data_IF_380916714481
#
_entry.id   IF_380916714481
#
_cell.length_a   1.000
_cell.length_b   1.000
_cell.length_c   1.000
_cell.angle_alpha   90.00
_cell.angle_beta   90.00
_cell.angle_gamma   90.00
#
_symmetry.space_group_name_H-M   'P 1'
#
loop_
_entity.id
_entity.type
_entity.pdbx_description
1 polymer ?
#
# COMPACT_ATOMS: atom_id res chain seq x y z
N UNK A 1 -3.46 18.73 7.18
CA UNK A 1 -4.15 18.76 6.00
C UNK A 1 -4.83 20.31 6.23
N UNK A 2 -4.93 21.08 5.29
CA UNK A 2 -5.67 22.24 4.80
C UNK A 2 -7.08 22.16 4.07
N UNK A 3 -8.18 22.19 5.01
CA UNK A 3 -9.61 21.96 4.31
C UNK A 3 -9.64 22.52 2.65
N UNK A 4 -9.21 23.38 2.09
CA UNK A 4 -9.07 23.51 0.86
C UNK A 4 -7.77 22.55 -0.21
N UNK A 5 -7.30 22.18 0.42
CA UNK A 5 -6.48 20.60 -0.32
C UNK A 5 -5.39 21.50 -0.57
N UNK A 6 -5.64 22.57 -0.27
CA UNK A 6 -4.04 23.41 -1.06
C UNK A 6 -2.55 22.95 -1.08
N UNK A 7 -2.53 21.97 0.45
CA UNK A 7 -0.88 21.74 0.66
C UNK A 7 -0.79 19.87 -0.35
N UNK A 8 -2.45 19.92 -0.93
CA UNK A 8 -2.06 18.41 -2.10
C UNK A 8 -1.02 18.52 -3.16
N UNK A 9 -0.73 17.41 -3.29
CA UNK A 9 0.15 17.54 -4.45
C UNK A 9 0.05 16.65 -5.11
N UNK A 10 -0.76 16.54 -7.42
CA UNK A 10 -0.87 15.54 -7.79
C UNK A 10 0.39 15.19 -8.37
N UNK A 11 0.84 13.64 -8.16
CA UNK A 11 1.74 13.17 -8.89
C UNK A 11 0.89 12.95 -10.64
N UNK A 12 0.20 12.23 -10.56
CA UNK A 12 -0.28 11.61 -11.77
C UNK A 12 -2.10 11.76 -12.04
N UNK A 13 -2.12 12.07 -13.31
CA UNK A 13 -3.56 11.92 -14.20
C UNK A 13 -3.42 10.86 -14.64
N UNK A 14 -2.47 9.89 -15.03
CA UNK A 14 -2.99 8.93 -16.32
C UNK A 14 -4.16 7.80 -15.60
N UNK A 15 -4.56 7.60 -16.70
CA UNK A 15 -6.01 6.78 -16.63
C UNK A 15 -5.30 5.44 -16.00
N UNK A 16 -6.18 5.02 -14.68
CA UNK A 16 -5.75 3.46 -14.50
C UNK A 16 -4.17 3.70 -13.39
N UNK A 17 -3.70 4.53 -13.29
CA UNK A 17 -2.49 4.80 -12.30
C UNK A 17 -3.05 4.80 -10.92
N UNK A 18 -4.12 5.03 -10.67
CA UNK A 18 -4.33 4.95 -8.72
C UNK A 18 -4.60 4.11 -8.36
N UNK A 19 -4.99 2.69 -9.08
CA UNK A 19 -5.43 1.14 -8.89
C UNK A 19 -3.94 0.38 -9.20
N UNK A 20 -3.24 0.22 -7.98
CA UNK A 20 -2.11 -0.31 -7.20
C UNK A 20 -0.86 0.40 -7.45
N UNK A 21 -0.42 1.34 -6.18
CA UNK A 21 1.32 2.02 -6.54
C UNK A 21 1.74 1.34 -6.02
N UNK A 22 3.07 1.63 -5.71
CA UNK A 22 4.30 1.46 -4.87
C UNK A 22 5.03 2.03 -4.81
N UNK A 23 5.63 2.50 -3.44
CA UNK A 23 6.97 2.91 -3.50
C UNK A 23 8.27 2.27 -4.30
N UNK A 24 9.25 3.07 -4.78
CA UNK A 24 9.99 2.44 -4.75
C UNK A 24 11.29 2.33 -3.97
N UNK A 25 11.75 1.29 -3.41
CA UNK A 25 12.68 0.82 -2.16
C UNK A 25 13.29 1.94 -1.63
N UNK A 26 13.88 3.26 -2.74
CA UNK A 26 14.60 4.16 -1.86
C UNK A 26 13.90 5.47 -2.04
N UNK A 27 12.08 5.29 -2.28
CA UNK A 27 11.17 6.72 -1.90
C UNK A 27 11.12 7.60 -3.06
N UNK A 28 12.17 7.39 -3.92
CA UNK A 28 11.89 8.76 -4.85
C UNK A 28 11.13 9.14 -6.20
N UNK A 29 10.55 7.35 -6.27
CA UNK A 29 9.93 7.14 -7.26
C UNK A 29 8.22 6.12 -6.89
N UNK A 30 7.87 6.34 -7.66
CA UNK A 30 6.13 5.17 -7.90
C UNK A 30 6.20 4.33 -8.79
N UNK A 31 5.88 3.56 -8.84
CA UNK A 31 5.96 2.07 -9.68
C UNK A 31 3.84 2.13 -9.77
N UNK A 32 3.24 2.79 -11.01
CA UNK A 32 2.05 2.59 -11.15
C UNK A 32 1.56 1.81 -12.19
N UNK A 33 0.70 1.33 -12.53
CA UNK A 33 -0.21 0.73 -13.84
C UNK A 33 -1.23 1.41 -14.83
N UNK A 34 -0.66 1.98 -15.66
CA UNK A 34 -1.43 2.80 -16.67
C UNK A 34 -2.52 2.33 -17.46
N UNK A 35 -3.01 2.76 -18.28
CA UNK A 35 -4.00 2.10 -18.77
C UNK A 35 -4.52 2.98 -19.65
N UNK A 36 -5.05 2.86 -21.17
CA UNK A 36 -5.85 2.97 -22.18
C UNK A 36 -6.44 2.06 -22.99
N UNK A 37 -7.82 2.75 -23.60
CA UNK A 37 -8.71 1.94 -24.48
C UNK A 37 -8.56 2.12 -26.22
N UNK A 38 -8.06 0.90 -26.47
CA UNK A 38 -7.96 1.11 -27.71
C UNK A 38 -9.57 -0.29 -28.59
N UNK A 39 -10.38 0.90 -29.12
CA UNK A 39 -11.83 0.23 -29.24
C UNK A 39 -11.98 -0.14 -28.08
N UNK A 40 -12.44 -1.84 -27.88
CA UNK A 40 -12.90 -2.46 -26.66
C UNK A 40 -12.11 -2.86 -26.26
N UNK A 41 -10.68 -2.70 -26.63
CA UNK A 41 -9.75 -3.33 -25.49
C UNK A 41 -8.74 -2.22 -24.42
N UNK A 42 -8.97 -2.67 -23.30
CA UNK A 42 -8.05 -2.21 -22.58
C UNK A 42 -6.35 -2.80 -22.58
N UNK A 43 -5.83 -1.43 -22.89
CA UNK A 43 -4.09 -2.12 -22.40
C UNK A 43 -3.73 -1.68 -21.67
N UNK A 44 -2.67 -2.52 -21.24
CA UNK A 44 -2.10 -1.48 -19.70
C UNK A 44 -0.48 -1.85 -19.64
N UNK A 45 0.20 -0.74 -18.87
CA UNK A 45 1.54 -1.07 -19.42
C UNK A 45 2.19 -0.08 -17.60
N UNK A 46 3.42 -0.68 -17.43
CA UNK A 46 3.67 -0.09 -15.94
C UNK A 46 4.57 1.29 -16.43
N UNK A 47 4.67 2.46 -15.78
CA UNK A 47 4.97 3.21 -15.65
C UNK A 47 5.42 3.68 -14.06
N UNK A 48 6.53 4.40 -14.10
CA UNK A 48 7.57 4.66 -13.20
C UNK A 48 7.18 6.27 -13.19
N UNK A 49 7.18 7.17 -11.56
CA UNK A 49 6.64 8.77 -11.83
C UNK A 49 7.94 9.03 -10.93
N UNK A 50 8.50 9.88 -11.09
CA UNK A 50 9.76 10.35 -10.08
C UNK A 50 9.55 11.74 -9.30
N UNK A 51 9.19 11.77 -8.23
CA UNK A 51 8.33 12.49 -7.57
C UNK A 51 9.02 14.03 -7.72
N UNK A 52 10.28 14.29 -7.13
CA UNK A 52 11.70 15.64 -7.40
C UNK A 52 10.97 15.94 -8.43
N UNK A 53 12.13 14.63 -9.99
CA UNK A 53 12.47 15.09 -11.09
C UNK A 53 11.30 15.89 -11.63
N UNK A 54 10.12 14.97 -11.13
CA UNK A 54 8.55 15.36 -11.90
C UNK A 54 8.68 14.48 -13.22
N UNK A 55 9.12 13.39 -13.73
CA UNK A 55 9.56 12.88 -14.61
C UNK A 55 8.89 11.42 -14.86
N UNK A 56 8.33 11.14 -15.87
CA UNK A 56 7.85 9.31 -16.10
C UNK A 56 8.68 8.59 -16.99
N UNK A 57 8.85 7.38 -16.54
CA UNK A 57 9.99 6.25 -17.63
C UNK A 57 8.73 5.16 -17.98
N UNK A 58 8.18 5.03 -19.29
CA UNK A 58 7.42 3.81 -19.25
C UNK A 58 8.33 2.85 -19.44
N UNK A 59 7.77 1.95 -18.33
CA UNK A 59 8.60 0.54 -18.17
C UNK A 59 8.23 -0.63 -18.93
N UNK A 60 7.26 -0.91 -19.52
CA UNK A 60 6.87 -1.55 -20.47
C UNK A 60 5.94 -0.92 -21.59
N UNK A 61 6.00 -1.68 -22.90
CA UNK A 61 4.79 -2.21 -23.93
C UNK A 61 3.06 -1.73 -23.76
N UNK A 62 2.43 -1.31 -23.82
CA UNK A 62 0.91 -1.17 -23.97
C UNK A 62 0.43 -2.68 -24.38
N UNK A 63 -0.41 -3.33 -23.51
CA UNK A 63 -0.39 -4.75 -23.65
C UNK A 63 -2.22 -5.25 -23.01
N UNK A 64 -2.67 -6.04 -23.65
CA UNK A 64 -3.35 -6.94 -22.71
C UNK A 64 -2.65 -7.91 -21.84
N UNK A 65 -3.32 -8.38 -20.44
CA UNK A 65 -3.04 -9.16 -19.99
C UNK A 65 -2.01 -9.18 -18.71
N UNK A 66 -1.64 -7.57 -18.66
CA UNK A 66 -1.42 -7.01 -17.52
C UNK A 66 -1.86 -6.96 -16.18
N UNK A 67 -2.29 -8.09 -15.42
CA UNK A 67 -3.55 -8.11 -14.26
C UNK A 67 -2.73 -7.47 -12.93
N UNK A 68 -1.29 -8.02 -12.77
CA UNK A 68 -0.83 -7.37 -11.10
C UNK A 68 0.22 -6.58 -11.42
N UNK A 69 0.46 -5.49 -10.27
CA UNK A 69 1.83 -4.77 -10.06
C UNK A 69 2.74 -5.92 -9.85
N UNK A 70 3.94 -6.03 -10.23
CA UNK A 70 5.11 -6.62 -9.94
C UNK A 70 5.85 -6.17 -9.01
N UNK A 71 6.26 -7.21 -8.26
CA UNK A 71 7.40 -7.07 -6.67
C UNK A 71 8.91 -6.19 -7.22
N UNK A 72 9.04 -5.23 -6.72
CA UNK A 72 10.25 -4.96 -6.93
C UNK A 72 11.23 -6.00 -6.57
N UNK A 73 12.41 -5.91 -7.00
CA UNK A 73 13.32 -6.75 -6.35
C UNK A 73 13.95 -6.21 -5.41
N UNK A 74 14.75 -6.75 -4.00
CA UNK A 74 14.85 -5.89 -2.75
C UNK A 74 15.72 -4.87 -3.08
N UNK A 75 17.39 -4.88 -4.08
CA UNK A 75 17.77 -3.86 -4.54
C UNK A 75 17.37 -2.70 -5.51
N UNK A 76 16.12 -3.32 -5.47
CA UNK A 76 15.58 -1.78 -6.68
C UNK A 76 15.61 -1.96 -7.88
N UNK A 77 16.41 -2.50 -8.21
CA UNK A 77 17.03 -2.98 -9.58
C UNK A 77 15.80 -3.57 -10.96
N UNK A 78 15.02 -4.71 -10.28
CA UNK A 78 14.50 -5.25 -11.44
C UNK A 78 12.94 -4.75 -10.74
N UNK A 79 12.09 -5.38 -11.87
CA UNK A 79 10.45 -5.79 -11.05
C UNK A 79 10.00 -7.05 -11.32
N UNK A 80 9.80 -7.71 -10.21
CA UNK A 80 9.36 -9.47 -10.83
C UNK A 80 8.06 -9.55 -11.01
N UNK A 81 7.68 -10.40 -11.47
CA UNK A 81 6.60 -10.91 -12.24
C UNK A 81 6.28 -12.13 -12.27
N UNK A 82 5.05 -12.91 -12.25
CA UNK A 82 4.56 -14.26 -13.11
C UNK A 82 3.72 -14.00 -14.16
N UNK A 83 3.95 -14.29 -14.62
CA UNK A 83 2.85 -14.52 -16.38
C UNK A 83 2.73 -15.70 -16.26
N UNK A 84 1.07 -17.18 -16.41
CA UNK A 84 1.17 -17.77 -16.77
C UNK A 84 2.80 -19.17 -16.51
N UNK A 85 2.96 -18.77 -14.65
CA UNK A 85 3.65 -19.89 -14.51
C UNK A 85 5.45 -18.95 -14.79
N UNK A 86 5.71 -18.43 -15.88
CA UNK A 86 6.84 -17.83 -16.10
C UNK A 86 7.60 -16.65 -15.33
N UNK A 87 8.01 -16.45 -14.58
CA UNK A 87 9.23 -15.65 -14.14
C UNK A 87 9.16 -14.91 -15.13
N UNK A 88 8.79 -12.78 -15.21
CA UNK A 88 9.28 -12.10 -16.12
C UNK A 88 10.36 -11.09 -15.06
N UNK A 89 11.17 -11.00 -16.13
CA UNK A 89 12.36 -9.47 -15.33
C UNK A 89 12.22 -8.30 -16.02
N UNK A 90 11.60 -7.55 -15.03
CA UNK A 90 11.28 -5.87 -16.10
C UNK A 90 12.90 -5.13 -14.91
N UNK A 91 13.63 -4.32 -16.04
CA UNK A 91 14.80 -3.52 -15.54
C UNK A 91 14.09 -1.91 -14.70
N UNK A 92 14.12 -1.80 -13.88
CA UNK A 92 13.55 -0.41 -13.05
C UNK A 92 14.23 0.61 -13.65
N UNK A 93 15.97 0.80 -14.40
CA UNK A 93 16.40 1.73 -14.58
C UNK A 93 16.98 2.29 -13.18
N UNK A 94 16.51 2.22 -12.10
CA UNK A 94 17.32 2.31 -10.94
C UNK A 94 18.55 1.79 -10.34
N UNK A 95 19.57 2.87 -9.95
CA UNK A 95 21.18 2.37 -9.11
C UNK A 95 20.35 1.67 -8.01
N UNK A 96 21.53 0.71 -7.75
CA UNK A 96 21.25 -0.22 -6.43
C UNK A 96 20.98 0.59 -5.15
N UNK A 97 20.01 0.58 -4.44
CA UNK A 97 19.51 1.13 -3.08
C UNK A 97 20.39 0.31 -2.44
N UNK A 98 21.06 0.75 -0.94
CA UNK A 98 22.16 -0.03 -0.23
C UNK A 98 21.34 -0.34 0.82
N UNK A 99 20.89 -2.05 0.60
CA UNK A 99 20.16 -2.59 1.70
C UNK A 99 21.05 -2.52 2.79
N UNK A 100 19.81 -2.14 3.75
CA UNK A 100 20.28 -2.95 5.13
C UNK A 100 19.17 -4.34 5.38
N UNK A 101 20.82 -4.87 5.24
CA UNK A 101 20.53 -6.51 5.81
C UNK A 101 18.91 -6.76 6.88
N UNK A 102 17.56 -6.83 6.23
CA UNK A 102 16.75 -7.08 6.93
C UNK A 102 16.99 -8.57 8.10
N UNK A 103 16.86 -8.36 9.01
CA UNK A 103 16.25 -9.43 9.73
C UNK A 103 15.57 -10.18 8.82
N UNK A 104 15.74 -11.71 9.18
CA UNK A 104 14.94 -12.75 8.41
C UNK A 104 13.58 -12.36 9.48
N UNK A 105 12.67 -12.89 8.47
CA UNK A 105 10.73 -12.32 9.11
C UNK A 105 9.91 -14.03 8.67
N UNK A 106 9.24 -14.08 9.84
CA UNK A 106 8.39 -15.00 9.21
C UNK A 106 7.87 -14.59 8.20
N UNK A 107 7.19 -15.43 7.05
CA UNK A 107 6.12 -15.33 6.45
C UNK A 107 4.83 -15.29 6.42
N UNK A 108 4.24 -14.21 5.86
CA UNK A 108 2.49 -14.89 6.23
C UNK A 108 2.45 -14.85 4.84
N UNK A 109 1.50 -15.62 4.69
CA UNK A 109 0.59 -15.93 3.72
C UNK A 109 -0.99 -16.76 4.06
N UNK A 110 -1.90 -16.85 3.03
CA UNK A 110 -3.08 -17.14 3.37
C UNK A 110 -2.97 -18.56 2.67
N UNK A 111 -3.51 -19.86 3.29
CA UNK A 111 -3.93 -20.85 3.12
C UNK A 111 -4.87 -21.49 2.88
N UNK A 112 -6.20 -21.35 1.59
CA UNK A 112 -7.21 -21.01 1.66
C UNK A 112 -7.83 -19.56 2.44
N UNK A 113 -8.83 -19.48 3.23
CA UNK A 113 -9.17 -18.51 4.12
C UNK A 113 -8.38 -18.84 5.81
N UNK A 114 -7.16 -19.42 5.87
CA UNK A 114 -6.51 -19.11 7.23
C UNK A 114 -5.12 -18.50 6.79
N UNK A 115 -4.65 -17.90 7.48
CA UNK A 115 -3.80 -17.15 8.01
C UNK A 115 -2.59 -17.86 8.38
N UNK A 116 -1.67 -18.33 7.26
CA UNK A 116 -0.16 -19.28 8.00
C UNK A 116 1.41 -18.34 8.25
N UNK A 117 1.58 -18.93 9.16
CA UNK A 117 2.81 -18.07 9.29
C UNK A 117 4.02 -19.41 9.25
N UNK A 118 4.97 -19.30 8.49
CA UNK A 118 6.08 -19.98 8.13
C UNK A 118 7.39 -18.62 9.06
N UNK A 119 7.63 -19.20 9.98
CA UNK A 119 8.92 -18.47 10.63
C UNK A 119 10.57 -19.17 9.86
N UNK A 120 11.22 -17.99 10.20
CA UNK A 120 12.70 -18.31 9.27
C UNK A 120 13.23 -20.05 10.17
N UNK A 121 13.58 -20.40 8.98
CA UNK A 121 14.04 -21.95 9.19
C UNK A 121 13.22 -23.00 10.03
N UNK A 122 12.17 -22.29 9.83
CA UNK A 122 11.21 -23.50 9.98
C UNK A 122 10.76 -24.06 8.75
N UNK A 123 10.45 -25.74 8.72
CA UNK A 123 10.18 -25.94 7.11
C UNK A 123 8.58 -26.51 7.09
N UNK A 124 7.55 -26.16 8.38
CA UNK A 124 6.24 -26.01 8.16
C UNK A 124 5.79 -24.85 8.64
N UNK A 125 4.69 -24.48 8.16
CA UNK A 125 4.12 -23.27 8.65
C UNK A 125 3.09 -23.86 9.51
N UNK A 126 2.70 -22.78 10.14
CA UNK A 126 1.38 -22.96 11.56
C UNK A 126 0.67 -22.08 11.37
N UNK A 127 -0.69 -22.59 11.18
CA UNK A 127 -1.98 -21.74 11.32
C UNK A 127 -1.92 -20.70 12.54
N UNK A 128 -2.47 -19.20 12.36
CA UNK A 128 -2.26 -17.72 12.97
C UNK A 128 -3.80 -18.30 13.96
N UNK A 129 -3.56 -19.38 15.24
CA UNK A 129 -4.94 -19.55 15.89
C UNK A 129 -5.70 -18.44 16.00
N UNK A 130 -5.08 -17.27 16.56
CA UNK A 130 -6.21 -16.04 16.78
C UNK A 130 -6.90 -14.86 15.97
N UNK A 131 -6.52 -16.20 14.49
CA UNK A 131 -7.31 -15.80 13.21
C UNK A 131 -7.85 -16.27 13.00
N UNK A 132 -8.24 -17.96 13.85
CA UNK A 132 -8.94 -18.99 13.53
C UNK A 132 -10.48 -18.75 12.64
N UNK A 133 -11.09 -19.36 11.66
CA UNK A 133 -12.09 -18.73 11.02
C UNK A 133 -12.41 -17.24 10.55
N UNK A 134 -11.25 -16.54 10.83
CA UNK A 134 -11.31 -15.00 10.63
C UNK A 134 -10.68 -15.20 9.35
N UNK A 135 -10.96 -14.45 7.92
CA UNK A 135 -10.37 -14.26 6.72
C UNK A 135 -10.20 -12.61 6.70
N UNK A 136 -8.79 -12.54 6.41
CA UNK A 136 -7.80 -11.68 6.81
C UNK A 136 -7.26 -10.73 5.00
N UNK A 137 -7.45 -9.52 4.93
CA UNK A 137 -6.85 -8.83 3.70
C UNK A 137 -6.05 -7.79 4.15
N UNK A 138 -5.45 -7.01 2.80
CA UNK A 138 -4.59 -5.99 3.25
C UNK A 138 -3.35 -5.88 3.75
N UNK A 139 -2.90 -7.32 4.12
CA UNK A 139 -1.81 -7.24 5.24
C UNK A 139 -0.21 -6.58 4.61
N UNK A 140 0.39 -5.96 5.77
CA UNK A 140 1.48 -4.98 5.31
C UNK A 140 2.11 -5.23 6.30
N UNK A 141 3.54 -5.54 6.79
CA UNK A 141 4.31 -5.81 7.44
C UNK A 141 4.67 -4.20 7.88
N UNK A 142 4.99 -4.00 9.26
CA UNK A 142 6.20 -2.75 9.91
C UNK A 142 7.16 -2.97 9.13
N UNK A 143 8.12 -1.75 9.12
CA UNK A 143 9.29 -1.35 8.21
C UNK A 143 10.15 -2.29 9.25
N UNK A 144 10.58 -2.63 10.11
CA UNK A 144 11.42 -3.63 11.05
C UNK A 144 10.58 -4.89 11.36
N UNK A 145 9.69 -5.21 10.61
CA UNK A 145 9.42 -6.76 10.63
C UNK A 145 8.47 -7.25 12.23
N UNK A 146 8.67 -6.23 12.96
CA UNK A 146 7.99 -6.73 14.16
C UNK A 146 6.81 -7.11 14.49
N UNK A 147 5.93 -6.33 13.45
CA UNK A 147 4.37 -6.19 13.38
C UNK A 147 3.72 -6.63 11.89
N UNK A 148 2.47 -6.96 12.03
CA UNK A 148 1.61 -6.80 11.04
C UNK A 148 0.62 -5.92 11.17
N UNK A 149 -0.16 -5.26 10.10
CA UNK A 149 -1.07 -4.62 10.46
C UNK A 149 -2.05 -5.49 9.00
N UNK A 150 -3.29 -5.57 9.16
CA UNK A 150 -4.54 -6.23 8.39
C UNK A 150 -5.67 -5.94 8.55
N UNK A 151 -7.14 -5.96 7.49
CA UNK A 151 -8.44 -5.43 7.66
C UNK A 151 -8.53 -7.34 7.64
N UNK A 152 -9.60 -7.47 8.66
CA UNK A 152 -10.74 -8.46 8.69
C UNK A 152 -11.87 -8.21 8.07
N UNK A 153 -12.16 -9.24 7.20
CA UNK A 153 -13.36 -9.42 6.21
C UNK A 153 -14.66 -8.81 7.27
N UNK A 154 -15.34 -8.10 6.88
CA UNK A 154 -16.73 -7.60 7.71
C UNK A 154 -16.31 -6.64 9.43
N UNK A 155 -15.01 -6.56 9.78
CA UNK A 155 -14.40 -7.01 10.72
C UNK A 155 -13.38 -5.51 11.20
N UNK A 156 -12.73 -5.33 11.98
CA UNK A 156 -11.75 -4.21 12.40
C UNK A 156 -10.56 -4.62 11.63
N UNK A 157 -9.78 -3.19 11.61
CA UNK A 157 -8.74 -3.27 11.37
C UNK A 157 -7.78 -3.49 12.61
N UNK A 158 -6.46 -4.26 12.22
CA UNK A 158 -6.35 -4.91 13.62
C UNK A 158 -3.86 -4.49 12.97
N UNK A 159 -3.86 -5.07 14.43
CA UNK A 159 -2.09 -5.11 14.40
C UNK A 159 -1.95 -6.22 15.64
N UNK A 160 -0.59 -7.08 14.69
CA UNK A 160 -0.70 -8.09 15.29
C UNK A 160 0.94 -7.44 15.55
N UNK A 161 2.30 -8.73 16.10
CA UNK A 161 3.35 -8.90 16.07
C UNK A 161 3.43 -10.22 15.10
N UNK A 162 4.41 -9.91 14.87
CA UNK A 162 4.72 -10.72 13.37
C UNK A 162 5.21 -12.35 13.53
N UNK A 163 4.88 -12.74 14.94
CA UNK A 163 5.15 -14.33 15.41
C UNK A 163 3.89 -14.30 15.65
N UNK A 164 2.28 -13.72 15.69
CA UNK A 164 1.10 -14.66 15.06
C UNK A 164 0.44 -13.94 16.73
N UNK A 165 1.33 -13.55 18.04
CA UNK A 165 0.39 -13.10 19.03
C UNK A 165 0.07 -11.64 19.17
N UNK A 166 -0.89 -11.01 20.40
CA UNK A 166 -0.95 -9.85 20.12
C UNK A 166 -1.76 -9.10 19.82
N UNK A 167 -2.76 -9.77 19.10
CA UNK A 167 -3.40 -8.93 18.37
C UNK A 167 -4.04 -7.96 19.30
N UNK A 168 -4.51 -6.84 18.41
CA UNK A 168 -4.96 -5.64 19.19
C UNK A 168 -6.25 -5.38 17.75
N UNK A 169 -7.09 -5.27 17.88
CA UNK A 169 -8.57 -4.35 17.16
C UNK A 169 -8.15 -3.06 17.51
N UNK A 170 -7.91 -2.25 16.23
CA UNK A 170 -7.58 -0.88 16.18
C UNK A 170 -9.32 -0.32 16.11
N UNK A 171 -10.47 -1.25 15.55
CA UNK A 171 -11.36 -0.36 15.10
C UNK A 171 -12.01 -0.27 13.34
N UNK A 172 -12.63 0.37 13.32
CA UNK A 172 -12.94 0.34 11.48
C UNK A 172 -11.80 1.13 10.90
N UNK A 173 -11.33 0.86 9.64
CA UNK A 173 -10.02 1.45 9.05
C UNK A 173 -9.84 0.24 8.00
N UNK A 174 -9.56 0.02 6.77
CA UNK A 174 -8.70 -0.42 5.77
C UNK A 174 -8.07 0.01 4.95
N UNK A 175 -7.10 -1.07 4.25
CA UNK A 175 -5.93 -0.29 3.35
C UNK A 175 -4.66 0.34 4.16
N UNK A 176 -4.34 -0.57 5.27
CA UNK A 176 -3.30 0.00 6.36
C UNK A 176 -1.88 0.16 6.08
N UNK A 177 -1.58 1.06 5.90
CA UNK A 177 0.20 1.51 5.25
C UNK A 177 1.14 2.03 6.60
N UNK A 178 2.32 1.33 7.19
CA UNK A 178 3.01 1.74 8.63
C UNK A 178 3.66 2.95 8.13
N UNK A 179 4.00 3.56 8.87
CA UNK A 179 5.33 4.80 9.13
C UNK A 179 6.34 4.25 8.88
N UNK A 180 7.69 4.88 8.28
CA UNK A 180 8.88 4.33 8.13
C UNK A 180 9.28 3.66 9.35
N UNK A 181 8.75 4.51 10.73
CA UNK A 181 9.49 4.22 12.20
C UNK A 181 8.63 3.34 12.90
N UNK A 182 7.61 2.67 12.03
CA UNK A 182 6.88 2.10 13.17
C UNK A 182 5.34 1.68 13.72
N UNK A 183 5.63 3.32 13.82
CA UNK A 183 4.80 3.70 15.26
C UNK A 183 3.73 4.17 14.52
N UNK A 184 3.35 4.33 13.35
CA UNK A 184 1.93 5.11 13.14
C UNK A 184 1.27 4.40 11.96
N UNK A 185 0.14 4.00 11.89
CA UNK A 185 -0.75 3.44 10.66
C UNK A 185 -1.25 4.83 10.13
N UNK A 186 -1.31 5.31 8.66
CA UNK A 186 -2.11 5.61 7.80
C UNK A 186 -3.27 4.71 6.98
N UNK A 187 -4.58 4.74 7.24
CA UNK A 187 -5.74 4.22 6.33
C UNK A 187 -6.81 4.70 5.84
N UNK A 188 -7.41 4.10 5.51
CA UNK A 188 -8.95 4.53 5.33
C UNK A 188 -10.37 4.32 5.63
N UNK A 189 -11.08 5.02 6.12
CA UNK A 189 -12.25 4.85 6.39
C UNK A 189 -13.16 5.12 5.36
N UNK A 190 -13.90 4.32 4.85
CA UNK A 190 -14.92 4.89 3.76
C UNK A 190 -16.50 4.46 4.30
N UNK A 191 -16.96 5.07 3.39
CA UNK A 191 -18.53 5.37 4.02
C UNK A 191 -19.35 4.42 2.56
N UNK A 192 -20.86 4.22 2.75
CA UNK A 192 -21.54 3.73 1.47
C UNK A 192 -23.01 3.86 1.84
N UNK A 193 -23.77 3.43 1.15
CA UNK A 193 -24.97 3.13 1.12
C UNK A 193 -25.81 2.00 1.15
N UNK A 194 -24.96 1.15 0.86
CA UNK A 194 -25.40 -0.08 0.48
C UNK A 194 -25.39 -0.48 -0.91
N UNK A 195 -25.00 0.83 -1.77
CA UNK A 195 -24.85 0.21 -3.17
C UNK A 195 -23.49 0.70 -3.39
N UNK A 196 -23.25 1.88 -2.65
CA UNK A 196 -21.91 2.66 -3.78
C UNK A 196 -20.74 2.84 -2.44
N UNK A 197 -19.59 3.54 -2.32
CA UNK A 197 -18.89 4.13 -1.72
C UNK A 197 -19.79 5.35 -2.02
N UNK A 198 -20.20 5.95 -1.16
CA UNK A 198 -20.20 7.56 -1.24
C UNK A 198 -19.56 8.97 -0.49
N UNK A 199 -17.80 7.73 0.13
CA UNK A 199 -17.15 9.02 0.80
C UNK A 199 -15.90 7.63 0.91
N UNK A 200 -14.49 8.49 1.26
CA UNK A 200 -13.40 7.97 1.89
C UNK A 200 -12.79 8.96 2.70
N UNK A 201 -11.93 9.09 3.88
CA UNK A 201 -11.08 10.01 4.31
C UNK A 201 -9.82 8.79 5.00
N UNK A 202 -8.71 9.43 4.97
CA UNK A 202 -7.57 8.83 5.36
C UNK A 202 -7.02 9.35 7.13
N UNK A 203 -6.94 8.31 7.52
CA UNK A 203 -6.93 8.84 8.94
C UNK A 203 -5.52 7.99 9.28
N UNK A 204 -5.06 9.06 10.12
CA UNK A 204 -3.59 8.58 10.94
C UNK A 204 -3.86 7.68 12.67
N UNK A 205 -3.52 6.91 12.96
CA UNK A 205 -3.11 6.30 14.42
C UNK A 205 -1.79 5.95 14.72
N UNK A 206 -1.57 5.92 16.04
CA UNK A 206 -0.04 4.91 16.67
C UNK A 206 -0.94 3.63 16.40
N UNK A 207 0.23 2.62 16.14
CA UNK A 207 0.11 1.19 15.91
C UNK A 207 -0.50 0.50 17.11
N UNK A 208 -0.37 1.53 18.17
CA UNK A 208 -1.21 0.60 19.90
C UNK A 208 -2.55 1.16 19.76
N UNK A 209 -3.02 1.52 18.41
CA UNK A 209 -4.66 1.80 18.56
C UNK A 209 -4.92 3.37 19.17
N UNK A 210 -4.08 4.16 19.87
CA UNK A 210 -4.63 5.59 20.49
C UNK A 210 -3.88 6.64 19.82
N UNK A 211 -4.78 7.92 20.00
CA UNK A 211 -4.72 9.02 18.64
C UNK A 211 -4.81 8.63 17.42
N UNK A 212 -6.14 8.22 17.28
CA UNK A 212 -7.06 8.39 15.72
C UNK A 212 -7.16 10.00 15.84
N UNK A 213 -6.83 10.39 14.53
CA UNK A 213 -6.51 11.57 13.80
C UNK A 213 -7.61 11.48 12.27
N UNK A 214 -8.37 12.43 11.42
CA UNK A 214 -8.63 12.11 10.63
C UNK A 214 -7.76 13.48 10.03
N UNK A 215 -6.96 12.49 8.73
CA UNK A 215 -6.04 13.56 8.15
C UNK A 215 -7.07 14.49 6.58
N UNK A 216 -7.88 13.67 6.02
CA UNK A 216 -8.45 14.23 5.10
C UNK A 216 -10.40 14.61 5.44
N UNK A 217 -10.49 15.56 5.28
CA UNK A 217 -12.11 16.09 5.35
C UNK A 217 -12.54 16.70 4.02
N UNK A 218 -12.81 15.88 2.76
CA UNK A 218 -12.86 17.12 1.69
C UNK A 218 -14.18 16.02 0.91
N UNK A 219 -14.76 17.17 1.17
CA UNK A 219 -16.36 17.13 0.42
C UNK A 219 -16.03 16.64 -0.94
N UNK A 220 -17.00 15.28 -1.53
CA UNK A 220 -16.95 15.30 -2.80
C UNK A 220 -15.77 14.28 -3.29
N UNK A 221 -15.10 14.31 -2.92
CA UNK A 221 -13.47 13.05 -2.63
C UNK A 221 -13.67 11.88 -2.18
N UNK A 222 -13.08 10.64 -2.68
CA UNK A 222 -13.04 9.80 -1.88
C UNK A 222 -11.60 9.26 -1.79
N UNK A 223 -10.81 9.59 -0.55
CA UNK A 223 -9.15 9.15 -0.93
C UNK A 223 -8.89 8.16 -0.33
N UNK A 224 -8.10 7.01 -1.28
CA UNK A 224 -8.44 5.76 -1.47
C UNK A 224 -6.68 5.40 -0.99
N UNK A 225 -6.69 4.12 -0.94
CA UNK A 225 -5.35 3.26 -1.15
C UNK A 225 -3.96 3.72 -0.22
N UNK A 226 -4.28 4.85 0.80
CA UNK A 226 -3.11 5.04 1.50
C UNK A 226 -1.52 4.13 1.23
N UNK A 227 -0.59 5.10 1.17
CA UNK A 227 0.70 4.58 1.08
C UNK A 227 1.64 5.77 1.56
N UNK A 228 2.37 5.44 3.08
CA UNK A 228 3.06 6.44 3.90
C UNK A 228 4.58 6.40 2.57
N UNK A 229 5.18 7.50 2.55
CA UNK A 229 6.27 7.67 2.14
C UNK A 229 7.80 6.36 2.60
N UNK A 230 8.68 5.88 2.66
CA UNK A 230 9.22 5.72 2.90
C UNK A 230 10.29 6.37 3.49
N UNK A 231 10.77 7.66 2.91
CA UNK A 231 11.19 8.94 3.94
C UNK A 231 10.12 9.86 5.00
N UNK A 232 9.10 9.26 5.24
CA UNK A 232 8.27 9.49 6.53
C UNK A 232 7.87 11.18 6.23
N UNK A 233 7.51 11.47 5.35
CA UNK A 233 7.22 12.84 5.38
C UNK A 233 6.02 13.66 3.99
N UNK A 234 5.50 11.96 3.54
CA UNK A 234 4.20 12.47 2.87
C UNK A 234 3.46 11.07 3.05
N UNK A 235 2.16 11.31 2.71
CA UNK A 235 1.21 10.14 2.25
C UNK A 235 0.78 10.20 0.68
N UNK A 236 0.91 9.01 -0.15
CA UNK A 236 0.08 8.76 -1.64
C UNK A 236 -1.18 8.55 -1.32
N UNK A 237 -1.88 8.89 -2.18
CA UNK A 237 -3.46 8.15 -2.02
C UNK A 237 -4.01 8.53 -3.68
N UNK A 238 -4.60 7.24 -3.69
CA UNK A 238 -5.34 7.45 -5.25
C UNK A 238 -6.67 8.23 -4.87
N UNK A 239 -7.51 9.56 -6.03
CA UNK A 239 -8.61 9.20 -5.59
C UNK A 239 -9.76 8.03 -6.76
N UNK A 240 -10.77 8.16 -5.86
CA UNK A 240 -11.66 6.46 -6.41
C UNK A 240 -12.50 7.23 -7.41
N UNK A 241 -12.54 8.68 -7.45
CA UNK A 241 -13.68 9.32 -8.93
C UNK A 241 -12.99 9.28 -9.80
N UNK A 242 -11.51 9.54 -9.79
CA UNK A 242 -10.82 9.62 -11.20
C UNK A 242 -9.35 8.94 -11.29
N UNK A 243 -8.75 8.15 -10.41
CA UNK A 243 -8.05 7.31 -10.64
C UNK A 243 -6.77 7.93 -10.64
N UNK A 244 -6.47 9.62 -10.10
CA UNK A 244 -5.04 10.37 -10.19
C UNK A 244 -4.53 10.13 -8.86
N UNK A 245 -3.34 10.03 -8.97
CA UNK A 245 -2.49 9.74 -7.87
C UNK A 245 -2.11 11.31 -6.88
N UNK A 246 -2.49 11.63 -5.83
CA UNK A 246 -1.96 12.74 -5.30
C UNK A 246 -0.89 12.24 -3.87
N UNK A 247 -0.39 13.50 -3.30
CA UNK A 247 0.50 13.52 -2.04
C UNK A 247 0.11 14.38 -1.49
N UNK A 248 -0.16 13.67 0.04
CA UNK A 248 -0.21 14.32 1.03
C UNK A 248 1.34 14.68 1.89
N UNK A 249 1.75 16.04 2.19
CA UNK A 249 2.80 16.15 2.88
C UNK A 249 2.37 16.06 4.40
N UNK A 250 3.13 15.07 5.38
CA UNK A 250 3.01 14.89 7.06
C UNK A 250 4.07 15.74 7.63
N UNK A 251 3.74 16.11 8.07
CA UNK A 251 4.40 16.91 9.44
C UNK A 251 4.36 16.14 10.91
N UNK A 252 5.35 15.96 11.61
CA UNK A 252 5.17 15.09 12.98
C UNK A 252 4.18 15.66 13.89
N UNK A 253 4.29 17.01 14.00
CA UNK A 253 2.97 17.68 14.93
C UNK A 253 1.60 17.21 14.16
N UNK A 254 1.03 16.71 12.99
CA UNK A 254 0.53 16.39 12.65
C UNK A 254 -0.36 14.98 13.04
N UNK A 255 1.09 14.06 13.46
CA UNK A 255 0.49 12.88 13.76
C UNK A 255 0.47 12.40 15.20
N UNK A 256 1.20 13.60 15.54
CA UNK A 256 0.82 13.26 17.74
C UNK A 256 -0.39 14.03 18.12
N UNK A 257 -1.34 14.62 17.33
CA UNK A 257 -2.07 15.19 18.07
C UNK A 257 -3.41 13.98 18.35
#
# INVERSE_FOLDING_TARGET
MRPDGSDLHRITAEPGAGFGLQWSPDGASILARVGRMEGVKRLNALKRFDIEARHDTLLTKFRTGLTSLPQWSQDGRELVSSVNGTLQRISSGLKPALLQRRAERPLWFMDGDRAMILAPAAEKAQPVEALAGRRIFNLVHSPDGDKVAFQILGGPLCVMRSDGTGLIELGEGEHPSFSPDGRFLVFMITGDDGHTITGSDLYVMAADGTGKVNLTQTEGRSEMHPAWSPAGDAILFDLYETGEIWSLPVTQDEVQQ
#
